data_IF_562155285766
#
_entry.id   IF_562155285766
#
_cell.length_a   1.000
_cell.length_b   1.000
_cell.length_c   1.000
_cell.angle_alpha   90.00
_cell.angle_beta   90.00
_cell.angle_gamma   90.00
#
_symmetry.space_group_name_H-M   'P 1'
#
loop_
_entity.id
_entity.type
_entity.pdbx_description
1 polymer ?
#
# COMPACT_ATOMS: atom_id res chain seq x y z
N UNK A 1 -32.58 -20.26 16.81
CA UNK A 1 -32.31 -21.01 18.08
C UNK A 1 -30.61 -20.35 19.00
N UNK A 2 -31.08 -19.92 20.02
CA UNK A 2 -29.19 -19.45 20.51
C UNK A 2 -28.64 -20.59 20.57
N UNK A 3 -27.39 -20.41 20.36
CA UNK A 3 -25.88 -21.59 20.99
C UNK A 3 -25.04 -20.76 21.47
N UNK A 4 -24.50 -20.64 22.45
CA UNK A 4 -23.25 -20.39 23.12
C UNK A 4 -23.44 -18.34 22.76
N UNK A 5 -24.71 -17.95 23.12
CA UNK A 5 -25.20 -16.37 22.80
C UNK A 5 -25.19 -15.94 21.14
N UNK A 6 -25.05 -17.10 19.88
CA UNK A 6 -25.55 -16.98 18.91
C UNK A 6 -26.31 -16.57 18.21
N UNK A 7 -27.02 -16.75 17.71
CA UNK A 7 -28.56 -16.82 16.96
C UNK A 7 -28.55 -18.01 15.25
N UNK A 8 -28.21 -19.14 15.85
CA UNK A 8 -28.53 -20.18 15.01
C UNK A 8 -29.46 -19.79 13.87
N UNK A 9 -29.51 -20.09 12.43
CA UNK A 9 -30.37 -20.23 11.23
C UNK A 9 -30.98 -21.79 11.90
N UNK A 10 -32.23 -21.72 11.53
CA UNK A 10 -33.16 -23.01 11.54
C UNK A 10 -32.64 -23.82 10.04
N UNK A 11 -32.64 -25.00 10.56
CA UNK A 11 -31.58 -25.51 9.31
C UNK A 11 -32.57 -25.54 8.04
N UNK A 12 -33.85 -25.68 7.97
CA UNK A 12 -34.45 -25.51 6.81
C UNK A 12 -34.54 -24.13 5.88
N UNK A 13 -34.35 -22.68 6.56
CA UNK A 13 -34.66 -21.44 6.00
C UNK A 13 -32.71 -21.64 6.09
N UNK A 14 -31.61 -22.49 6.70
CA UNK A 14 -30.54 -22.35 5.87
C UNK A 14 -30.00 -22.79 4.55
N UNK A 15 -31.15 -23.86 4.28
CA UNK A 15 -30.95 -24.70 3.44
C UNK A 15 -31.43 -24.06 2.12
N UNK A 16 -32.61 -23.16 2.51
CA UNK A 16 -33.15 -22.29 1.12
C UNK A 16 -32.50 -21.09 0.81
N UNK A 17 -31.33 -20.72 2.01
CA UNK A 17 -30.59 -19.49 1.83
C UNK A 17 -29.21 -20.05 0.93
N UNK A 18 -28.57 -21.42 1.54
CA UNK A 18 -27.70 -22.05 0.52
C UNK A 18 -28.04 -22.57 -1.00
N UNK A 19 -29.19 -22.92 -1.12
CA UNK A 19 -29.62 -22.93 -2.17
C UNK A 19 -29.80 -22.01 -3.17
N UNK A 20 -30.57 -20.98 -2.51
CA UNK A 20 -30.93 -19.82 -3.22
C UNK A 20 -30.26 -17.97 -2.69
N UNK A 21 -29.59 -17.79 -2.48
CA UNK A 21 -28.94 -16.79 -1.97
C UNK A 21 -29.36 -15.38 -2.64
N UNK A 22 -29.88 -15.48 -2.92
CA UNK A 22 -31.05 -14.14 -3.88
C UNK A 22 -32.10 -13.90 -2.85
N UNK A 23 -32.78 -15.35 -2.12
CA UNK A 23 -33.94 -15.01 -1.31
C UNK A 23 -33.22 -14.36 0.09
N UNK A 24 -32.11 -15.01 0.52
CA UNK A 24 -31.49 -13.79 2.03
C UNK A 24 -31.68 -12.21 1.55
N UNK A 25 -30.57 -11.91 0.48
CA UNK A 25 -30.84 -10.80 -0.28
C UNK A 25 -31.80 -9.64 -0.06
N UNK A 26 -33.41 -10.05 -0.66
CA UNK A 26 -34.25 -9.76 -0.88
C UNK A 26 -35.12 -9.67 0.62
N UNK A 27 -35.14 -10.73 0.86
CA UNK A 27 -35.71 -10.54 2.60
C UNK A 27 -34.55 -9.28 3.38
N UNK A 28 -33.55 -8.78 2.78
CA UNK A 28 -32.74 -8.00 3.48
C UNK A 28 -31.78 -8.44 4.53
N UNK A 29 -31.64 -9.66 4.75
CA UNK A 29 -30.98 -10.30 5.60
C UNK A 29 -29.09 -10.87 5.05
N UNK A 30 -29.19 -10.42 3.84
CA UNK A 30 -27.73 -9.70 3.43
C UNK A 30 -27.45 -8.91 4.03
N UNK A 31 -25.73 -9.33 4.68
CA UNK A 31 -24.85 -8.16 4.78
C UNK A 31 -24.44 -7.74 3.98
N UNK A 32 -24.57 -6.83 2.83
CA UNK A 32 -23.91 -5.98 1.54
C UNK A 32 -22.23 -5.78 2.38
N UNK A 33 -21.55 -6.72 1.60
CA UNK A 33 -20.64 -6.37 2.46
C UNK A 33 -20.13 -5.18 1.73
N UNK A 34 -19.95 -3.88 2.34
CA UNK A 34 -19.35 -2.91 1.93
C UNK A 34 -19.86 -1.60 1.64
N UNK A 35 -21.31 -1.44 1.90
CA UNK A 35 -22.32 -0.56 1.10
C UNK A 35 -23.03 0.04 2.13
N UNK A 36 -23.65 -0.18 3.74
CA UNK A 36 -23.81 0.41 4.07
C UNK A 36 -22.55 1.64 4.99
N UNK A 37 -22.53 2.88 4.30
CA UNK A 37 -21.92 3.57 4.85
C UNK A 37 -22.02 3.89 6.09
N UNK A 38 -21.19 3.65 7.81
CA UNK A 38 -21.08 4.15 8.55
C UNK A 38 -21.49 3.93 9.85
N UNK A 39 -22.20 2.01 9.83
CA UNK A 39 -22.96 1.84 10.84
C UNK A 39 -22.46 0.71 11.20
N UNK A 40 -21.80 -0.43 10.68
CA UNK A 40 -21.84 -1.70 10.39
C UNK A 40 -20.26 -2.30 10.46
N UNK A 41 -19.29 -2.36 11.34
CA UNK A 41 -18.40 -3.31 10.66
C UNK A 41 -18.38 -5.07 11.10
N UNK A 42 -17.77 -5.95 10.55
CA UNK A 42 -17.86 -7.16 10.85
C UNK A 42 -17.33 -7.73 12.01
N UNK A 43 -16.80 -6.94 12.85
CA UNK A 43 -15.76 -6.82 13.37
C UNK A 43 -16.28 -6.82 14.88
N UNK A 44 -17.70 -6.44 14.90
CA UNK A 44 -18.60 -6.24 16.23
C UNK A 44 -19.47 -7.31 16.44
N UNK A 45 -19.09 -8.28 14.94
CA UNK A 45 -20.30 -9.45 15.51
C UNK A 45 -19.36 -10.72 16.61
N UNK A 46 -19.73 -11.67 16.88
CA UNK A 46 -19.09 -12.47 17.40
C UNK A 46 -18.61 -13.54 16.64
N UNK A 47 -16.78 -14.04 16.83
CA UNK A 47 -16.64 -14.97 16.50
C UNK A 47 -17.39 -15.39 15.64
N UNK A 48 -17.21 -16.02 14.10
CA UNK A 48 -17.69 -16.92 13.32
C UNK A 48 -17.09 -18.39 13.78
N UNK A 49 -17.82 -18.95 14.61
CA UNK A 49 -17.09 -20.47 14.67
C UNK A 49 -16.56 -21.45 13.27
N UNK A 50 -15.44 -22.25 13.70
CA UNK A 50 -14.86 -22.89 13.03
C UNK A 50 -15.92 -23.61 11.37
N UNK A 51 -16.64 -24.32 12.03
CA UNK A 51 -17.71 -24.60 11.49
C UNK A 51 -18.42 -24.47 10.42
N UNK A 52 -18.74 -22.93 10.19
CA UNK A 52 -19.90 -22.24 10.34
C UNK A 52 -18.50 -20.94 9.01
N UNK A 53 -17.49 -21.32 9.16
CA UNK A 53 -16.60 -20.08 8.44
C UNK A 53 -16.70 -20.33 6.76
N UNK A 54 -16.91 -20.46 5.69
CA UNK A 54 -16.34 -20.77 4.22
C UNK A 54 -15.50 -20.92 4.52
N UNK A 55 -15.39 -21.74 3.09
CA UNK A 55 -13.29 -22.46 2.43
C UNK A 55 -12.81 -20.80 1.94
N UNK A 56 -13.54 -19.77 1.79
CA UNK A 56 -12.75 -18.54 1.38
C UNK A 56 -12.15 -17.86 3.17
N UNK A 57 -12.90 -17.83 3.97
CA UNK A 57 -12.58 -17.04 5.42
C UNK A 57 -11.29 -17.86 6.28
N UNK A 58 -11.48 -19.00 5.25
CA UNK A 58 -10.41 -19.87 6.68
C UNK A 58 -8.92 -19.41 5.70
N UNK A 59 -9.23 -19.38 4.34
CA UNK A 59 -7.38 -19.27 3.56
C UNK A 59 -7.44 -17.86 3.91
N UNK A 60 -7.94 -17.17 3.89
CA UNK A 60 -7.77 -15.63 3.85
C UNK A 60 -7.03 -15.53 5.55
N UNK A 61 -7.84 -16.08 6.58
CA UNK A 61 -7.10 -15.97 8.11
C UNK A 61 -5.84 -16.60 8.15
N UNK A 62 -5.73 -18.15 7.59
CA UNK A 62 -4.54 -18.65 7.08
C UNK A 62 -3.55 -18.29 6.81
N UNK A 63 -3.76 -16.72 5.39
CA UNK A 63 -2.80 -16.20 4.65
C UNK A 63 -2.25 -14.81 5.46
N UNK A 64 -3.60 -13.97 6.11
CA UNK A 64 -3.04 -12.64 7.28
C UNK A 64 -2.30 -13.15 8.16
N UNK A 65 -2.19 -14.76 8.88
CA UNK A 65 -1.47 -15.33 9.78
C UNK A 65 -0.05 -15.66 9.49
N UNK A 66 0.04 -15.66 8.22
CA UNK A 66 1.24 -15.58 7.40
C UNK A 66 1.96 -14.51 6.93
N UNK A 67 1.14 -13.35 6.68
CA UNK A 67 1.61 -12.00 6.63
C UNK A 67 1.62 -11.32 7.71
N UNK A 68 2.63 -11.41 8.79
CA UNK A 68 2.65 -10.81 9.49
C UNK A 68 2.44 -8.87 9.14
N UNK A 69 1.66 -8.60 9.61
CA UNK A 69 1.84 -6.79 9.18
C UNK A 69 2.83 -6.16 10.11
N UNK A 70 3.80 -6.29 9.01
CA UNK A 70 5.05 -5.16 9.89
C UNK A 70 4.60 -3.47 9.54
N UNK A 71 4.27 -3.57 10.30
CA UNK A 71 3.62 -1.80 10.85
C UNK A 71 5.43 -1.41 10.38
N UNK A 72 6.31 -0.86 9.78
CA UNK A 72 7.34 -0.34 8.97
C UNK A 72 7.70 1.28 9.24
N UNK A 73 7.20 2.32 10.45
CA UNK A 73 7.19 3.22 10.76
C UNK A 73 8.55 3.67 10.04
N UNK A 74 8.57 4.92 9.12
CA UNK A 74 9.05 5.03 8.09
C UNK A 74 9.04 6.12 7.92
N UNK A 75 10.23 7.66 7.37
CA UNK A 75 10.14 8.65 7.31
C UNK A 75 10.33 8.47 5.61
N UNK A 76 9.56 9.10 4.82
CA UNK A 76 9.96 9.36 3.36
C UNK A 76 10.98 10.38 3.06
N UNK A 77 12.17 10.21 2.77
CA UNK A 77 13.26 10.85 2.13
C UNK A 77 13.22 12.18 1.38
N UNK A 78 11.67 11.85 0.62
CA UNK A 78 11.04 12.89 -0.36
C UNK A 78 10.71 13.89 0.59
N UNK A 79 10.21 14.16 2.10
CA UNK A 79 9.51 14.59 3.12
C UNK A 79 10.82 15.44 3.62
N UNK A 80 11.45 14.69 4.03
CA UNK A 80 12.75 15.58 4.01
C UNK A 80 13.59 16.80 3.16
N UNK A 81 13.42 15.99 2.35
CA UNK A 81 13.56 16.90 1.57
C UNK A 81 13.53 18.52 0.84
N UNK A 82 11.92 18.22 1.31
CA UNK A 82 11.40 19.64 1.49
C UNK A 82 11.88 20.90 1.90
N UNK A 83 12.55 20.43 3.04
CA UNK A 83 13.09 21.05 4.17
C UNK A 83 14.38 21.78 3.97
N UNK A 84 15.04 21.16 2.59
CA UNK A 84 16.34 21.90 2.68
C UNK A 84 16.02 23.02 1.95
N UNK A 85 16.88 24.04 2.43
CA UNK A 85 16.84 25.37 1.93
C UNK A 85 16.77 25.92 0.32
N UNK A 86 17.27 24.78 -0.41
CA UNK A 86 17.65 24.85 -1.63
C UNK A 86 16.78 23.90 -2.50
N UNK A 87 15.82 23.70 -2.20
CA UNK A 87 14.64 22.70 -2.66
C UNK A 87 14.34 22.95 -4.03
N UNK A 88 13.75 24.56 -3.58
CA UNK A 88 12.83 24.85 -4.90
C UNK A 88 13.48 25.41 -6.07
N UNK A 89 14.93 26.01 -6.18
CA UNK A 89 16.22 25.86 -6.80
C UNK A 89 16.81 24.52 -7.59
N UNK A 90 16.70 23.55 -6.98
CA UNK A 90 16.67 22.53 -7.19
C UNK A 90 15.97 21.72 -8.05
N UNK A 91 14.70 21.77 -7.85
CA UNK A 91 13.06 21.22 -8.31
C UNK A 91 13.42 22.20 -10.00
N UNK A 92 13.98 23.49 -10.10
CA UNK A 92 13.61 24.42 -11.13
C UNK A 92 14.68 24.06 -12.05
N UNK A 93 16.55 23.68 -11.69
CA UNK A 93 17.08 22.93 -11.95
C UNK A 93 16.79 22.04 -12.85
N UNK A 94 15.87 21.00 -12.21
CA UNK A 94 15.49 19.15 -12.75
C UNK A 94 14.65 19.13 -13.33
N UNK A 95 13.46 20.15 -13.07
CA UNK A 95 12.50 19.81 -13.66
C UNK A 95 12.27 19.78 -15.12
N UNK A 96 13.22 20.12 -15.94
CA UNK A 96 13.41 19.69 -17.18
C UNK A 96 14.05 18.84 -17.63
N UNK A 97 14.88 18.03 -16.66
CA UNK A 97 15.99 16.74 -16.95
C UNK A 97 14.33 15.65 -17.16
N UNK A 98 14.25 14.95 -18.11
CA UNK A 98 13.83 13.83 -18.28
C UNK A 98 14.64 12.70 -18.11
N UNK A 99 14.79 11.90 -17.07
CA UNK A 99 15.78 10.96 -17.33
C UNK A 99 15.10 9.27 -17.90
N UNK A 100 13.98 9.25 -17.78
CA UNK A 100 13.51 8.33 -18.61
C UNK A 100 13.71 7.79 -20.19
N UNK A 101 13.47 9.61 -20.54
CA UNK A 101 14.04 9.56 -22.25
C UNK A 101 15.27 9.29 -22.65
N UNK A 102 16.08 9.87 -21.17
CA UNK A 102 17.72 9.56 -21.95
C UNK A 102 18.05 8.80 -21.56
N UNK A 103 17.38 7.58 -20.68
CA UNK A 103 17.79 6.36 -20.46
C UNK A 103 17.45 5.34 -21.58
N UNK A 104 16.23 5.58 -22.16
CA UNK A 104 15.73 4.61 -23.16
C UNK A 104 16.63 5.13 -24.75
N UNK A 105 17.41 6.44 -24.75
CA UNK A 105 18.33 6.79 -25.51
C UNK A 105 19.67 6.00 -25.46
N UNK A 106 19.85 5.85 -24.16
CA UNK A 106 20.87 4.80 -23.95
C UNK A 106 21.34 3.71 -24.06
N UNK A 107 19.67 2.94 -24.61
CA UNK A 107 19.39 1.59 -24.47
C UNK A 107 19.65 1.26 -25.72
N UNK A 108 19.53 2.17 -26.70
CA UNK A 108 19.27 2.07 -28.31
C UNK A 108 21.12 2.87 -28.46
N UNK A 109 21.88 2.92 -27.45
CA UNK A 109 22.73 3.48 -28.42
C UNK A 109 23.30 2.72 -29.16
N UNK A 110 24.58 3.32 -30.16
CA UNK A 110 25.29 2.40 -30.95
C UNK A 110 26.47 1.67 -30.25
N UNK A 111 27.04 2.19 -28.97
CA UNK A 111 27.72 1.72 -28.19
C UNK A 111 27.96 2.29 -26.91
N UNK A 112 28.32 0.89 -26.14
CA UNK A 112 28.38 1.28 -24.42
C UNK A 112 29.08 2.47 -24.16
N UNK A 113 29.92 3.22 -24.75
CA UNK A 113 30.59 4.26 -24.60
C UNK A 113 29.71 5.63 -24.91
N UNK A 114 29.25 5.52 -25.78
CA UNK A 114 28.29 6.20 -26.29
C UNK A 114 26.34 6.03 -24.72
N UNK A 115 26.33 5.21 -24.50
CA UNK A 115 25.51 5.11 -23.64
C UNK A 115 25.89 5.38 -22.27
N UNK A 116 27.10 5.22 -22.37
CA UNK A 116 27.61 5.63 -20.42
C UNK A 116 27.96 7.29 -20.89
N UNK A 117 28.25 7.86 -21.58
CA UNK A 117 28.34 9.72 -22.10
C UNK A 117 26.90 10.17 -22.16
N UNK A 118 25.78 9.68 -22.40
CA UNK A 118 24.42 10.10 -21.90
C UNK A 118 23.58 9.90 -20.89
N UNK A 119 24.09 8.36 -20.21
CA UNK A 119 23.96 8.43 -18.67
C UNK A 119 24.03 9.36 -17.68
N UNK A 120 25.57 9.49 -17.77
CA UNK A 120 27.02 10.55 -16.82
C UNK A 120 26.62 11.69 -17.30
N UNK A 121 26.26 12.35 -18.61
CA UNK A 121 25.20 13.39 -18.64
C UNK A 121 24.11 14.20 -17.88
N UNK A 122 23.21 13.38 -17.88
CA UNK A 122 22.13 13.09 -16.69
C UNK A 122 22.52 13.63 -14.99
N UNK A 123 23.47 12.41 -14.95
CA UNK A 123 23.70 12.22 -13.43
C UNK A 123 24.52 13.47 -13.25
N UNK A 124 25.49 14.30 -13.82
CA UNK A 124 26.35 15.24 -13.48
C UNK A 124 25.43 16.78 -13.57
N UNK A 125 24.60 16.71 -14.57
CA UNK A 125 22.92 17.71 -14.19
C UNK A 125 22.89 17.50 -13.07
N UNK A 126 22.28 16.37 -12.13
CA UNK A 126 21.92 16.18 -10.92
C UNK A 126 22.68 16.61 -9.58
N UNK A 127 24.34 16.37 -9.59
CA UNK A 127 25.19 16.79 -9.52
C UNK A 127 25.35 18.30 -9.13
N UNK A 128 25.43 18.99 -9.95
CA UNK A 128 25.55 20.17 -10.10
C UNK A 128 23.98 21.11 -9.76
N UNK A 129 23.26 20.18 -9.48
CA UNK A 129 22.07 21.17 -8.85
C UNK A 129 22.09 20.77 -7.59
N UNK A 130 23.01 19.88 -7.06
CA UNK A 130 22.89 19.66 -5.77
C UNK A 130 22.88 18.78 -5.09
N UNK A 131 22.34 17.78 -5.58
CA UNK A 131 21.57 16.40 -5.21
C UNK A 131 22.50 15.41 -4.39
N UNK A 132 23.96 15.52 -3.96
CA UNK A 132 24.62 15.02 -3.36
C UNK A 132 24.44 16.04 -1.92
N UNK A 133 24.45 17.13 -1.81
CA UNK A 133 24.22 18.22 -0.53
C UNK A 133 23.01 18.34 -0.59
N UNK A 134 21.44 17.69 -1.17
CA UNK A 134 20.61 17.50 -0.71
C UNK A 134 20.49 15.71 0.22
N UNK A 135 20.83 14.82 -0.34
CA UNK A 135 21.05 13.40 -0.01
C UNK A 135 21.68 13.71 1.64
N UNK A 136 22.75 14.39 1.81
CA UNK A 136 23.66 14.45 2.74
C UNK A 136 22.39 15.59 4.07
N UNK A 137 22.13 16.50 3.72
CA UNK A 137 21.14 17.00 4.66
C UNK A 137 19.90 16.09 4.69
N UNK A 138 19.38 15.06 3.77
CA UNK A 138 18.12 14.00 4.40
C UNK A 138 18.66 13.75 4.99
N UNK A 139 20.30 12.37 4.92
CA UNK A 139 21.08 11.65 5.86
C UNK A 139 20.92 12.08 7.24
N UNK A 140 21.21 13.37 7.31
CA UNK A 140 21.11 14.07 8.81
C UNK A 140 20.43 14.55 9.24
N UNK A 141 18.77 14.86 8.74
CA UNK A 141 17.65 14.92 9.39
C UNK A 141 16.93 13.62 9.64
N UNK A 142 17.52 12.60 9.01
CA UNK A 142 16.29 11.04 9.46
C UNK A 142 17.39 10.56 10.30
N UNK A 143 18.74 10.79 10.71
CA UNK A 143 19.76 10.37 12.00
C UNK A 143 18.92 11.08 13.06
N UNK A 144 18.11 12.72 12.80
CA UNK A 144 18.30 13.72 13.98
C UNK A 144 16.95 13.42 14.16
N UNK A 145 15.78 12.42 13.64
CA UNK A 145 14.65 11.62 14.42
C UNK A 145 15.12 10.48 15.38
N UNK A 146 14.20 10.42 16.18
CA UNK A 146 14.11 9.68 17.17
C UNK A 146 12.45 9.23 17.39
N UNK A 147 11.47 9.39 16.55
CA UNK A 147 9.96 9.23 16.33
C UNK A 147 9.69 8.25 15.24
N UNK A 148 10.83 7.71 14.76
CA UNK A 148 10.69 6.69 13.60
C UNK A 148 11.29 5.55 14.44
N UNK A 149 10.99 4.27 14.27
CA UNK A 149 11.36 2.99 15.30
C UNK A 149 11.30 2.14 13.85
N UNK A 150 12.77 1.72 13.70
CA UNK A 150 13.15 0.31 13.17
C UNK A 150 12.51 -0.71 13.04
#
# INVERSE_FOLDING_TARGET
TMENGIPQWIPDVKKQFDENPDLKRDAGLNFLPGRFIGAFSNEVTWPTPEDQKTQWQKLEESFSAKMPIKIIDKVSASYLAREWPKYQDFISKTSSLNFDDEFKKALFASSDEEALNLLHSVQEKYKAAGVDEMAEFVAQKAAERDDVGF
#
